data_IF_679269376340
#
_entry.id   IF_679269376340
#
_cell.length_a   1.000
_cell.length_b   1.000
_cell.length_c   1.000
_cell.angle_alpha   90.00
_cell.angle_beta   90.00
_cell.angle_gamma   90.00
#
_symmetry.space_group_name_H-M   'P 1'
#
loop_
_entity.id
_entity.type
_entity.pdbx_description
1 polymer ?
#
# COMPACT_ATOMS: atom_id res chain seq x y z
N UNK A 1 -14.90 19.33 -18.54
CA UNK A 1 -15.50 17.58 -18.91
C UNK A 1 -16.97 17.64 -19.48
N UNK A 2 -16.70 17.03 -19.90
CA UNK A 2 -17.84 16.22 -20.79
C UNK A 2 -18.96 14.88 -20.42
N UNK A 3 -18.40 15.20 -19.02
CA UNK A 3 -19.87 14.22 -18.80
C UNK A 3 -19.66 12.34 -18.88
N UNK A 4 -18.22 12.50 -19.26
CA UNK A 4 -18.30 10.64 -19.81
C UNK A 4 -18.01 10.24 -17.78
N UNK A 5 -18.28 8.68 -18.43
CA UNK A 5 -17.98 7.75 -17.20
C UNK A 5 -17.29 7.10 -17.67
N UNK A 6 -16.49 6.94 -16.46
CA UNK A 6 -14.93 5.83 -16.80
C UNK A 6 -14.91 4.68 -15.16
N UNK A 7 -14.88 3.35 -16.43
CA UNK A 7 -14.58 2.37 -15.19
C UNK A 7 -13.45 2.60 -14.59
N UNK A 8 -12.96 2.55 -13.42
CA UNK A 8 -11.59 3.32 -12.47
C UNK A 8 -10.71 1.58 -11.86
N UNK A 9 -10.12 1.45 -12.79
CA UNK A 9 -9.15 0.38 -11.74
C UNK A 9 -7.82 0.57 -10.85
N UNK A 10 -7.47 2.21 -10.87
CA UNK A 10 -6.72 3.11 -10.21
C UNK A 10 -7.02 3.16 -9.04
N UNK A 11 -8.27 3.17 -8.67
CA UNK A 11 -9.32 3.63 -7.47
C UNK A 11 -8.00 4.51 -6.08
N UNK A 12 -8.28 5.34 -6.68
CA UNK A 12 -7.65 6.63 -5.91
C UNK A 12 -6.31 6.11 -5.19
N UNK A 13 -5.38 5.23 -5.85
CA UNK A 13 -4.40 5.03 -5.50
C UNK A 13 -4.19 3.83 -4.50
N UNK A 14 -5.27 2.75 -4.89
CA UNK A 14 -5.31 1.84 -4.19
C UNK A 14 -6.12 2.19 -2.90
N UNK A 15 -6.73 3.31 -2.46
CA UNK A 15 -7.62 3.64 -1.12
C UNK A 15 -8.92 3.87 -1.18
N UNK A 16 -9.33 3.72 -1.87
CA UNK A 16 -10.93 2.99 -2.49
C UNK A 16 -10.98 1.46 -2.73
N UNK A 17 -11.82 0.96 -1.80
CA UNK A 17 -11.81 -0.75 -1.89
C UNK A 17 -13.05 -1.01 -1.90
N UNK A 18 -14.62 -0.51 -1.32
CA UNK A 18 -15.38 -1.00 -1.39
C UNK A 18 -16.29 0.01 -2.96
N UNK A 19 -15.58 0.88 -3.51
CA UNK A 19 -16.30 1.72 -4.62
C UNK A 19 -16.40 3.20 -4.05
N UNK A 20 -16.07 3.94 -5.22
CA UNK A 20 -16.40 5.25 -5.13
C UNK A 20 -17.77 5.68 -3.91
N UNK A 21 -17.77 6.73 -3.09
CA UNK A 21 -18.97 6.96 -3.16
C UNK A 21 -20.02 6.38 -2.41
N UNK A 22 -19.57 4.98 -1.67
CA UNK A 22 -20.48 4.63 -1.31
C UNK A 22 -21.43 4.55 0.33
N UNK A 23 -22.43 4.89 -0.11
CA UNK A 23 -23.80 5.02 0.55
C UNK A 23 -23.56 4.81 2.19
N UNK A 24 -23.36 3.82 2.59
CA UNK A 24 -23.26 2.98 3.98
C UNK A 24 -22.00 3.84 4.59
N UNK A 25 -20.69 3.58 4.08
CA UNK A 25 -19.98 4.50 4.51
C UNK A 25 -19.97 6.28 4.83
N UNK A 26 -20.52 6.52 3.85
CA UNK A 26 -21.04 7.98 3.55
C UNK A 26 -22.40 8.25 5.13
N UNK A 27 -23.13 8.26 5.08
CA UNK A 27 -24.17 8.14 5.71
C UNK A 27 -23.66 7.90 6.88
N UNK A 28 -22.93 6.79 7.63
CA UNK A 28 -22.48 6.69 8.71
C UNK A 28 -21.08 7.30 8.88
N UNK A 29 -20.60 7.89 8.34
CA UNK A 29 -19.49 9.23 8.76
C UNK A 29 -20.34 10.32 8.87
N UNK A 30 -21.19 10.84 8.06
CA UNK A 30 -21.95 12.24 8.34
C UNK A 30 -22.98 12.14 9.45
N UNK A 31 -23.67 10.88 9.98
CA UNK A 31 -24.15 10.90 11.50
C UNK A 31 -23.25 10.46 12.63
N UNK A 32 -21.85 10.09 12.66
CA UNK A 32 -20.85 9.41 13.74
C UNK A 32 -19.96 10.32 13.68
N UNK A 33 -19.80 11.19 12.64
CA UNK A 33 -18.68 11.90 12.44
C UNK A 33 -18.85 13.60 11.95
N UNK A 34 -19.68 13.67 10.87
CA UNK A 34 -19.63 15.44 10.60
C UNK A 34 -21.08 15.86 11.53
N UNK A 35 -21.93 15.18 11.77
CA UNK A 35 -23.06 16.13 12.59
C UNK A 35 -22.55 15.88 14.27
N UNK A 36 -21.14 15.75 14.25
CA UNK A 36 -20.73 15.03 16.26
C UNK A 36 -19.98 16.43 15.74
N UNK A 37 -19.26 16.99 15.00
CA UNK A 37 -18.33 17.92 14.87
C UNK A 37 -17.05 17.63 14.31
N UNK A 38 -16.76 16.78 13.82
CA UNK A 38 -15.62 15.85 12.98
C UNK A 38 -14.33 16.09 13.64
N UNK A 39 -13.78 17.08 14.56
CA UNK A 39 -12.48 17.27 15.01
C UNK A 39 -13.14 17.81 16.28
N UNK A 40 -12.23 16.88 17.46
CA UNK A 40 -12.56 17.72 18.72
C UNK A 40 -11.12 17.84 19.81
N UNK A 41 -11.28 18.60 20.87
CA UNK A 41 -10.05 18.86 21.70
C UNK A 41 -9.56 17.76 22.02
N UNK A 42 -10.58 16.97 22.56
CA UNK A 42 -9.86 15.88 23.22
C UNK A 42 -10.22 14.49 22.70
N UNK A 43 -9.92 13.13 22.67
CA UNK A 43 -10.35 12.17 22.07
C UNK A 43 -12.21 11.70 22.35
N UNK A 44 -12.21 11.32 20.95
CA UNK A 44 -13.79 11.02 20.99
C UNK A 44 -13.95 9.61 21.06
N UNK A 45 -15.46 8.81 21.55
CA UNK A 45 -15.80 8.10 21.27
C UNK A 45 -15.63 7.28 20.09
N UNK A 46 -15.64 7.59 19.36
CA UNK A 46 -15.35 6.59 17.54
C UNK A 46 -13.99 6.46 17.46
N UNK A 47 -13.04 7.83 18.26
CA UNK A 47 -11.40 6.84 18.04
C UNK A 47 -11.46 5.93 19.28
N UNK A 48 -12.18 5.76 20.57
CA UNK A 48 -12.36 4.23 21.31
C UNK A 48 -12.66 3.01 20.13
N UNK A 49 -13.60 3.38 19.97
CA UNK A 49 -14.36 2.31 18.62
C UNK A 49 -13.43 2.03 18.03
N UNK A 50 -12.65 2.85 16.87
CA UNK A 50 -11.61 2.83 16.63
C UNK A 50 -10.61 1.78 16.39
N UNK A 51 -9.99 2.45 17.79
CA UNK A 51 -8.88 1.72 18.46
C UNK A 51 -9.21 0.23 18.73
N UNK A 52 -10.01 -0.10 19.19
CA UNK A 52 -10.51 -1.33 19.91
C UNK A 52 -10.75 -2.25 18.26
N UNK A 53 -11.76 -1.69 17.92
CA UNK A 53 -11.48 -2.33 16.49
C UNK A 53 -10.41 -3.12 15.56
N UNK A 54 -9.74 -1.99 15.37
CA UNK A 54 -8.07 -2.19 15.22
C UNK A 54 -7.06 -3.21 15.90
N UNK A 55 -6.95 -3.18 17.21
CA UNK A 55 -6.65 -3.72 18.61
C UNK A 55 -6.96 -5.13 17.78
N UNK A 56 -8.15 -5.22 18.17
CA UNK A 56 -9.13 -6.70 17.83
C UNK A 56 -8.54 -7.56 16.26
N UNK A 57 -8.47 -6.93 15.72
CA UNK A 57 -7.96 -6.97 14.24
C UNK A 57 -6.66 -7.62 13.63
N UNK A 58 -5.99 -6.70 14.09
CA UNK A 58 -4.32 -6.67 13.78
C UNK A 58 -3.22 -7.88 15.24
N UNK A 59 -3.82 -8.93 15.15
CA UNK A 59 -2.52 -9.76 16.18
C UNK A 59 -1.34 -8.91 16.59
N UNK A 60 -0.76 -8.80 16.05
CA UNK A 60 0.66 -7.99 16.62
C UNK A 60 0.59 -6.61 17.19
N UNK A 61 -0.74 -6.27 17.47
CA UNK A 61 -0.79 -4.41 17.75
C UNK A 61 -1.58 -4.87 19.34
N UNK A 62 -1.43 -4.18 20.16
CA UNK A 62 -0.84 -3.77 21.56
C UNK A 62 -1.60 -2.45 21.82
N UNK A 63 -1.21 -1.35 21.17
CA UNK A 63 -1.76 -0.13 20.87
C UNK A 63 -1.68 0.41 19.54
N UNK A 64 -2.62 1.50 19.49
CA UNK A 64 -2.52 2.02 17.99
C UNK A 64 -2.85 3.38 18.08
N UNK A 65 -2.04 4.03 17.25
CA UNK A 65 -2.03 5.62 16.96
C UNK A 65 -2.71 6.00 15.60
N UNK A 66 -3.56 6.45 15.34
CA UNK A 66 -4.09 7.19 14.34
C UNK A 66 -3.40 8.24 13.48
N UNK A 67 -3.52 8.40 12.38
CA UNK A 67 -2.70 10.00 11.77
C UNK A 67 -3.34 9.46 10.52
N UNK A 68 -2.81 10.77 9.57
CA UNK A 68 -3.71 11.37 8.45
C UNK A 68 -3.69 10.53 6.46
N UNK A 69 -2.12 10.34 6.98
CA UNK A 69 -1.75 9.56 5.78
C UNK A 69 -0.48 8.78 6.01
N UNK A 70 0.29 7.83 5.29
CA UNK A 70 1.10 6.80 5.39
C UNK A 70 2.47 7.28 5.68
N UNK A 71 2.97 8.65 5.36
CA UNK A 71 4.38 9.27 5.82
C UNK A 71 4.19 9.89 7.13
N UNK A 72 3.21 10.00 7.54
CA UNK A 72 3.34 10.01 8.71
C UNK A 72 3.23 8.87 10.05
N UNK A 73 2.68 7.81 9.79
CA UNK A 73 2.86 6.67 10.26
C UNK A 73 4.47 5.60 10.27
N UNK A 74 4.57 5.88 8.79
CA UNK A 74 5.70 5.30 8.48
C UNK A 74 7.05 6.05 8.84
N UNK A 75 6.78 7.35 9.03
CA UNK A 75 8.02 8.42 10.12
C UNK A 75 7.86 8.13 11.27
N UNK A 76 6.57 7.76 11.83
CA UNK A 76 6.52 7.66 13.56
C UNK A 76 6.52 6.36 13.98
N UNK A 77 7.30 5.63 13.18
CA UNK A 77 7.48 3.97 13.13
C UNK A 77 8.91 4.24 13.51
N UNK A 78 9.49 4.69 12.01
CA UNK A 78 11.46 4.93 12.20
C UNK A 78 11.63 5.53 13.60
N UNK A 79 10.96 6.50 13.83
CA UNK A 79 11.13 7.56 15.18
C UNK A 79 11.05 6.89 16.78
N UNK A 80 10.09 5.71 16.27
CA UNK A 80 10.09 4.93 17.47
C UNK A 80 11.09 4.06 17.47
N UNK A 81 11.49 3.40 16.13
CA UNK A 81 12.41 2.22 16.49
C UNK A 81 13.41 3.28 16.75
N UNK A 82 14.16 4.39 16.28
CA UNK A 82 15.32 4.87 17.03
C UNK A 82 14.88 5.31 18.78
N UNK A 83 14.20 5.67 18.86
CA UNK A 83 14.20 5.95 20.28
C UNK A 83 14.27 4.89 21.33
N UNK A 84 13.61 3.45 20.90
CA UNK A 84 13.60 2.31 21.51
C UNK A 84 14.83 1.83 21.61
N UNK A 85 15.56 1.90 20.53
CA UNK A 85 16.70 1.11 20.25
C UNK A 85 18.17 2.16 20.87
N UNK A 86 18.37 3.13 20.77
CA UNK A 86 19.01 4.35 20.65
C UNK A 86 20.09 4.46 19.51
N UNK A 87 19.64 3.95 18.33
CA UNK A 87 20.22 3.88 17.44
C UNK A 87 19.90 4.44 15.83
N UNK A 88 20.63 5.24 15.14
CA UNK A 88 20.46 5.84 13.77
C UNK A 88 20.18 5.47 12.90
N UNK A 89 20.51 4.30 12.27
CA UNK A 89 20.53 3.69 11.01
C UNK A 89 18.98 3.23 10.61
N UNK A 90 18.77 3.07 9.91
CA UNK A 90 17.26 2.41 9.32
C UNK A 90 17.97 1.51 7.92
N UNK A 91 17.01 0.08 7.94
CA UNK A 91 17.57 -0.46 6.71
C UNK A 91 16.01 -0.43 5.79
N UNK A 92 16.21 -0.14 4.65
CA UNK A 92 14.86 -0.62 3.58
C UNK A 92 14.72 -1.52 2.39
N UNK A 93 13.92 -2.04 2.40
CA UNK A 93 14.05 -2.68 1.68
C UNK A 93 13.53 -1.28 -0.02
N UNK A 94 15.23 -2.09 -1.12
CA UNK A 94 15.13 -0.89 -2.11
C UNK A 94 14.15 -1.23 -3.44
N UNK A 95 13.28 -1.86 -3.59
CA UNK A 95 12.54 -2.53 -4.44
C UNK A 95 11.05 -1.99 -4.10
N UNK A 96 10.83 -1.10 -2.99
CA UNK A 96 9.37 -0.77 -2.30
C UNK A 96 9.51 0.97 -2.96
N UNK A 97 8.74 1.26 -3.80
CA UNK A 97 8.56 2.71 -4.28
C UNK A 97 8.36 3.47 -3.48
N UNK A 98 7.65 3.92 -2.30
CA UNK A 98 7.58 4.60 -1.33
C UNK A 98 7.10 4.50 0.04
N UNK A 99 7.54 4.89 0.84
CA UNK A 99 7.56 4.72 2.36
C UNK A 99 6.58 5.99 3.02
N UNK A 100 7.97 7.13 2.67
CA UNK A 100 7.32 8.29 3.38
C UNK A 100 8.02 9.32 1.94
N UNK A 101 7.03 10.81 2.20
CA UNK A 101 7.56 12.01 1.82
C UNK A 101 8.69 12.56 2.29
N UNK A 102 9.18 12.07 3.84
CA UNK A 102 10.23 12.50 4.76
C UNK A 102 11.69 12.03 4.40
N UNK A 103 12.39 13.15 4.92
CA UNK A 103 13.82 13.60 4.33
C UNK A 103 14.42 11.94 4.68
N UNK A 104 14.09 10.97 5.51
CA UNK A 104 14.86 9.65 5.80
C UNK A 104 14.14 8.95 4.26
N UNK A 105 13.34 8.83 4.17
CA UNK A 105 12.68 8.07 2.62
C UNK A 105 13.48 8.67 1.20
N UNK A 106 12.73 9.82 1.07
CA UNK A 106 13.36 10.62 0.06
C UNK A 106 14.85 10.74 -0.77
N UNK A 107 15.79 10.91 0.90
CA UNK A 107 17.12 10.95 0.75
C UNK A 107 17.97 9.41 0.27
N UNK A 108 17.06 8.64 -0.05
CA UNK A 108 17.51 7.41 -0.25
C UNK A 108 16.82 6.81 -1.76
N UNK A 109 16.04 8.19 -2.41
CA UNK A 109 15.41 7.81 -4.07
C UNK A 109 16.59 8.33 -4.91
N UNK A 110 16.36 9.04 -5.84
CA UNK A 110 16.43 9.45 -6.86
C UNK A 110 16.31 10.95 -6.55
N UNK A 111 15.47 11.17 -5.88
CA UNK A 111 14.32 12.48 -5.88
C UNK A 111 14.65 13.33 -4.43
N UNK A 112 16.24 13.10 -4.28
CA UNK A 112 16.82 13.21 -3.22
C UNK A 112 17.26 15.07 -3.29
N UNK A 113 17.13 15.74 -3.97
CA UNK A 113 17.70 17.17 -4.10
C UNK A 113 16.40 18.01 -2.98
N UNK A 114 17.24 18.77 -2.10
CA UNK A 114 17.03 19.10 -1.06
C UNK A 114 17.37 18.72 0.50
N UNK A 115 17.31 17.49 0.47
CA UNK A 115 17.64 16.59 1.62
C UNK A 115 19.00 16.56 2.15
N UNK A 116 19.58 16.94 3.57
CA UNK A 116 20.68 16.92 3.84
C UNK A 116 21.12 15.90 3.71
N UNK A 117 22.91 15.82 3.32
CA UNK A 117 23.74 14.49 2.96
C UNK A 117 23.79 14.08 4.54
N UNK A 118 24.05 14.28 5.88
CA UNK A 118 23.97 13.38 6.71
C UNK A 118 22.28 12.78 7.17
N UNK A 119 21.26 13.39 6.59
CA UNK A 119 19.86 12.51 6.55
C UNK A 119 20.45 11.39 5.70
N UNK A 120 20.85 11.56 4.62
CA UNK A 120 20.81 10.54 3.39
C UNK A 120 21.69 9.12 4.00
N UNK A 121 22.91 9.34 5.00
CA UNK A 121 23.82 8.23 4.97
C UNK A 121 23.15 7.33 5.84
N UNK A 122 21.93 7.62 6.57
CA UNK A 122 21.29 7.03 7.81
C UNK A 122 20.17 6.09 7.03
N UNK A 123 20.04 6.08 5.94
CA UNK A 123 19.21 4.93 5.01
C UNK A 123 19.58 3.89 4.07
N UNK A 124 20.06 2.98 4.86
CA UNK A 124 20.38 1.79 3.84
C UNK A 124 19.75 1.15 2.90
N UNK A 125 20.09 0.14 1.93
CA UNK A 125 19.57 -0.78 1.32
C UNK A 125 19.18 -1.84 1.56
N UNK A 126 18.57 -2.56 1.12
CA UNK A 126 18.57 -4.10 0.45
C UNK A 126 17.76 -4.51 -0.18
N UNK A 127 18.04 -5.93 -0.68
CA UNK A 127 17.26 -6.30 -1.68
C UNK A 127 16.15 -7.32 -1.27
N UNK A 128 14.75 -7.29 -1.79
CA UNK A 128 13.98 -8.12 -1.37
C UNK A 128 14.43 -9.15 -1.72
N UNK A 129 13.93 -10.34 -0.75
CA UNK A 129 14.26 -11.65 -0.73
C UNK A 129 15.32 -12.38 -0.27
N UNK A 130 16.22 -11.13 -0.53
CA UNK A 130 17.89 -11.75 -0.19
C UNK A 130 17.73 -11.76 1.28
N UNK A 131 18.45 -12.41 2.34
CA UNK A 131 19.05 -12.78 3.59
C UNK A 131 20.26 -12.30 3.71
N UNK A 132 21.17 -12.50 2.63
CA UNK A 132 22.20 -12.36 2.73
C UNK A 132 22.60 -10.92 2.34
N UNK A 133 22.00 -10.06 1.75
CA UNK A 133 22.21 -9.01 1.73
C UNK A 133 21.93 -8.39 2.75
N UNK A 134 20.77 -8.81 3.69
CA UNK A 134 20.66 -8.02 5.19
C UNK A 134 21.65 -7.86 6.02
N UNK A 135 21.83 -9.83 5.85
CA UNK A 135 23.45 -9.94 6.77
C UNK A 135 24.20 -9.05 6.39
N UNK A 136 24.86 -9.30 5.69
CA UNK A 136 25.57 -8.09 4.88
C UNK A 136 25.85 -6.78 5.79
N UNK A 137 24.58 -6.09 5.45
CA UNK A 137 24.44 -4.97 6.38
C UNK A 137 24.26 -4.88 7.81
N UNK A 138 24.19 -5.56 8.49
CA UNK A 138 24.02 -6.12 10.14
C UNK A 138 25.43 -6.04 10.72
N UNK A 139 26.44 -6.49 9.72
CA UNK A 139 27.54 -6.88 9.45
C UNK A 139 28.78 -5.54 9.15
N UNK A 140 28.42 -4.51 8.94
CA UNK A 140 29.10 -3.86 8.03
C UNK A 140 28.69 -2.36 9.08
N UNK A 141 27.15 -3.06 9.33
CA UNK A 141 26.62 -1.87 10.43
C UNK A 141 26.74 -2.51 12.30
N UNK A 142 27.51 -2.61 12.86
CA UNK A 142 27.00 -4.02 13.85
C UNK A 142 26.48 -2.78 14.96
N UNK A 143 25.48 -2.94 15.58
CA UNK A 143 24.66 -2.07 16.53
C UNK A 143 24.31 -0.84 16.26
N UNK A 144 24.16 -0.89 15.07
CA UNK A 144 23.62 0.75 14.18
C UNK A 144 22.70 0.85 13.77
N UNK A 145 21.75 -0.30 13.37
CA UNK A 145 20.56 -0.49 12.91
C UNK A 145 19.26 -0.12 13.89
N UNK A 146 18.62 0.35 13.60
CA UNK A 146 17.31 0.61 14.36
C UNK A 146 16.14 -0.02 13.98
N UNK A 147 16.04 -0.18 12.55
CA UNK A 147 15.02 -1.03 12.42
C UNK A 147 15.73 -1.85 10.82
N UNK A 148 14.35 -2.53 10.54
CA UNK A 148 14.10 -2.93 8.97
C UNK A 148 13.01 -2.34 8.69
N UNK A 149 12.53 -1.79 7.73
CA UNK A 149 11.08 -1.53 7.18
C UNK A 149 11.01 -2.25 5.92
N UNK A 150 9.91 -2.77 5.64
CA UNK A 150 9.52 -3.25 4.49
C UNK A 150 7.83 -3.93 4.57
N UNK A 151 7.54 -3.63 3.04
CA UNK A 151 6.29 -4.03 3.05
C UNK A 151 6.21 -5.97 2.58
N UNK A 152 5.25 -6.65 3.19
CA UNK A 152 5.08 -7.96 3.56
C UNK A 152 5.10 -8.71 1.69
N UNK A 153 4.37 -8.29 0.82
CA UNK A 153 4.76 -8.36 -0.51
C UNK A 153 4.88 -7.13 -1.45
N UNK A 154 5.47 -7.84 -2.53
CA UNK A 154 5.63 -6.62 -3.70
C UNK A 154 4.82 -6.93 -4.66
N UNK A 155 5.27 -7.41 -6.09
CA UNK A 155 4.16 -7.87 -7.36
C UNK A 155 4.24 -9.82 -6.80
N UNK A 156 5.08 -10.03 -6.52
CA UNK A 156 4.96 -11.56 -6.12
C UNK A 156 5.12 -11.97 -4.61
N UNK A 157 4.50 -12.70 -4.21
CA UNK A 157 4.83 -13.82 -2.87
C UNK A 157 6.25 -14.03 -2.57
N UNK A 158 6.45 -13.36 -0.94
CA UNK A 158 7.90 -13.82 -0.45
C UNK A 158 7.74 -15.02 -0.92
N UNK A 159 9.40 -15.55 -0.93
CA UNK A 159 10.26 -16.80 -0.81
C UNK A 159 9.15 -16.87 0.84
N UNK A 160 9.74 -18.87 0.98
CA UNK A 160 8.93 -19.31 1.80
C UNK A 160 9.70 -18.82 3.30
N UNK A 161 9.19 -18.81 4.65
CA UNK A 161 9.79 -18.40 5.47
C UNK A 161 10.70 -16.90 5.22
N UNK A 162 10.89 -16.26 4.53
CA UNK A 162 11.63 -15.17 4.03
C UNK A 162 11.55 -13.95 5.32
N UNK A 163 10.09 -13.75 5.60
CA UNK A 163 9.45 -12.56 6.80
C UNK A 163 9.78 -12.85 8.20
N UNK A 164 9.63 -14.27 8.31
CA UNK A 164 10.29 -14.90 9.92
C UNK A 164 12.14 -14.59 9.70
N UNK A 165 12.56 -15.10 9.16
CA UNK A 165 13.76 -15.07 8.28
C UNK A 165 14.27 -13.61 8.81
N UNK A 166 13.79 -12.28 8.42
CA UNK A 166 13.78 -11.23 8.48
C UNK A 166 14.02 -10.72 10.05
N UNK A 167 12.31 -10.95 10.42
CA UNK A 167 12.00 -10.37 11.82
C UNK A 167 13.46 -11.15 12.91
N UNK A 168 13.85 -12.53 12.52
CA UNK A 168 14.76 -13.48 13.55
C UNK A 168 16.33 -12.31 13.55
N UNK A 169 16.47 -12.12 12.16
CA UNK A 169 17.99 -11.52 11.92
C UNK A 169 17.99 -9.91 12.44
N UNK A 170 16.43 -9.34 12.68
CA UNK A 170 16.41 -7.91 13.13
C UNK A 170 16.35 -8.08 14.63
N UNK A 171 16.03 -9.12 15.01
CA UNK A 171 15.95 -9.63 16.38
C UNK A 171 17.68 -9.88 17.13
N UNK A 172 17.86 -10.52 16.43
CA UNK A 172 19.80 -11.29 16.93
C UNK A 172 19.91 -10.03 16.97
N UNK A 173 20.19 -8.96 16.13
CA UNK A 173 21.08 -7.98 16.24
C UNK A 173 20.23 -5.97 16.73
N UNK A 174 19.32 -6.94 17.65
CA UNK A 174 18.69 -5.68 18.32
C UNK A 174 18.18 -4.46 17.88
N UNK A 175 17.54 -4.96 16.24
CA UNK A 175 16.65 -3.84 15.73
C UNK A 175 15.11 -3.98 15.63
N UNK A 176 14.59 -3.72 14.96
CA UNK A 176 12.78 -3.71 15.14
C UNK A 176 12.70 -3.99 14.06
N UNK A 177 11.53 -5.22 13.76
CA UNK A 177 11.21 -5.05 12.46
C UNK A 177 9.94 -4.43 12.07
N UNK A 178 9.50 -3.50 11.19
CA UNK A 178 8.30 -2.94 11.00
C UNK A 178 7.46 -3.38 9.33
N UNK A 179 6.61 -3.35 9.26
CA UNK A 179 5.63 -4.15 8.45
C UNK A 179 5.05 -3.10 8.01
N UNK A 180 5.57 -2.21 6.47
CA UNK A 180 4.68 -1.61 5.94
C UNK A 180 2.99 -2.16 5.35
N UNK A 181 2.27 -2.32 6.19
CA UNK A 181 0.64 -2.81 5.34
C UNK A 181 -0.05 -1.59 4.92
N UNK A 182 0.59 -0.67 3.98
CA UNK A 182 -0.23 0.50 3.19
C UNK A 182 -0.85 0.54 2.22
N UNK A 183 -0.53 -1.23 1.46
CA UNK A 183 -1.04 -1.91 0.27
C UNK A 183 -2.05 -3.15 0.55
N UNK A 184 -0.66 -3.67 1.15
CA UNK A 184 -1.07 -5.25 1.67
C UNK A 184 -2.49 -5.23 2.60
N UNK A 185 -2.59 -4.14 3.70
CA UNK A 185 -3.89 -3.78 5.12
C UNK A 185 -4.66 -3.98 4.06
N UNK A 186 -5.82 -4.70 4.58
CA UNK A 186 -7.00 -5.02 4.58
C UNK A 186 -7.46 -5.30 2.80
N UNK A 187 -6.75 -5.47 1.92
CA UNK A 187 -6.42 -6.23 1.00
C UNK A 187 -5.88 -7.55 0.73
N UNK A 188 -5.04 -8.11 1.29
CA UNK A 188 -4.45 -9.58 1.39
C UNK A 188 -5.18 -10.59 2.34
N UNK A 189 -6.05 -9.77 3.60
CA UNK A 189 -7.05 -10.36 4.46
C UNK A 189 -6.96 -9.34 5.33
N UNK A 190 -8.25 -9.39 5.98
CA UNK A 190 -8.97 -8.43 6.68
C UNK A 190 -8.07 -8.11 7.86
N UNK A 191 -6.97 -9.58 8.26
CA UNK A 191 -6.25 -9.11 9.54
C UNK A 191 -4.80 -8.86 9.33
N UNK A 192 -4.54 -8.05 7.84
CA UNK A 192 -3.43 -7.95 6.95
C UNK A 192 -2.60 -8.90 5.78
N UNK A 193 -1.57 -8.44 5.85
CA UNK A 193 -0.83 -9.21 5.11
C UNK A 193 0.23 -9.78 6.31
N UNK A 194 0.24 -9.20 7.09
CA UNK A 194 1.27 -10.16 8.37
C UNK A 194 0.50 -11.65 8.87
N UNK A 195 -1.40 -11.46 8.83
CA UNK A 195 -1.97 -13.12 8.99
C UNK A 195 -1.68 -13.82 7.82
N UNK A 196 -1.80 -13.41 6.75
CA UNK A 196 -1.80 -14.13 5.62
C UNK A 196 0.19 -14.84 5.25
N UNK A 197 0.86 -14.03 5.99
CA UNK A 197 2.37 -14.58 5.83
C UNK A 197 2.31 -15.16 7.26
N UNK A 198 2.11 -15.32 7.91
CA UNK A 198 2.10 -15.59 9.42
C UNK A 198 3.16 -15.43 10.30
N UNK A 199 3.36 -13.85 10.15
CA UNK A 199 4.38 -13.01 10.77
C UNK A 199 3.91 -12.15 11.07
N UNK A 200 4.94 -11.73 12.62
CA UNK A 200 4.47 -10.92 13.62
C UNK A 200 5.33 -9.58 13.55
N UNK A 201 5.39 -8.87 12.85
CA UNK A 201 6.01 -7.21 13.31
C UNK A 201 6.26 -6.64 14.47
N UNK A 202 7.42 -6.17 15.09
CA UNK A 202 7.34 -4.98 16.24
C UNK A 202 6.14 -3.82 16.12
N UNK A 203 6.31 -3.90 14.83
CA UNK A 203 5.69 -2.06 14.49
C UNK A 203 4.86 -2.26 12.81
N UNK A 204 3.79 -1.72 12.66
CA UNK A 204 2.87 -1.87 11.69
C UNK A 204 2.23 -0.68 11.45
N UNK A 205 2.29 -0.63 9.75
CA UNK A 205 1.51 1.04 9.35
C UNK A 205 0.49 0.35 8.58
N UNK A 206 -0.56 1.23 8.42
CA UNK A 206 -1.54 0.70 7.89
C UNK A 206 -2.63 2.39 6.80
N UNK A 207 -3.08 1.78 6.41
CA UNK A 207 -3.58 3.46 5.46
C UNK A 207 -4.75 2.84 3.92
N UNK A 208 -4.78 3.48 3.10
CA UNK A 208 -5.13 3.29 2.07
C UNK A 208 -6.40 2.47 2.54
N UNK A 209 -6.78 1.52 1.81
CA UNK A 209 -8.09 0.57 1.73
C UNK A 209 -8.69 0.79 3.11
N UNK A 210 -8.10 0.57 4.26
CA UNK A 210 -8.82 1.08 5.56
C UNK A 210 -10.18 1.70 5.51
N UNK A 211 -10.14 2.93 5.49
CA UNK A 211 -11.21 3.69 5.31
C UNK A 211 -11.47 4.10 4.31
N UNK A 212 -11.84 3.66 3.00
CA UNK A 212 -12.39 3.61 1.70
C UNK A 212 -12.15 5.10 1.06
N UNK A 213 -11.16 5.46 0.39
CA UNK A 213 -10.96 6.42 0.52
C UNK A 213 -11.14 8.37 1.24
N UNK A 214 -11.35 8.08 2.53
CA UNK A 214 -11.01 9.01 3.41
C UNK A 214 -10.13 8.85 3.81
N UNK A 215 -9.60 10.05 4.47
CA UNK A 215 -8.21 10.10 4.96
C UNK A 215 -7.61 9.95 6.28
N UNK A 216 -7.38 8.61 6.31
CA UNK A 216 -6.77 7.90 7.40
C UNK A 216 -5.17 6.92 7.70
N UNK A 217 -5.04 6.84 8.20
CA UNK A 217 -3.41 6.11 8.57
C UNK A 217 -3.60 5.78 10.12
N UNK A 218 -2.83 4.45 10.14
CA UNK A 218 -2.67 3.94 11.54
C UNK A 218 -0.77 3.18 11.62
N UNK A 219 -0.55 3.70 12.99
CA UNK A 219 0.89 3.35 13.54
C UNK A 219 0.21 2.09 14.75
N UNK A 220 0.63 0.93 14.88
CA UNK A 220 0.06 -0.37 15.16
C UNK A 220 1.03 -0.96 16.02
N UNK A 221 1.37 -1.50 17.14
CA UNK A 221 2.78 -2.20 17.65
C UNK A 221 2.91 -2.72 19.14
N UNK A 222 3.65 -3.43 19.73
CA UNK A 222 3.97 -3.77 20.43
C UNK A 222 4.09 -2.50 21.93
N UNK A 223 3.68 -2.98 23.02
CA UNK A 223 3.39 -1.83 23.80
C UNK A 223 4.81 -1.34 24.45
N UNK A 224 5.40 -2.19 24.56
CA UNK A 224 6.66 -1.48 24.97
C UNK A 224 7.43 -0.66 24.21
N UNK A 225 7.25 -0.78 22.78
CA UNK A 225 7.68 0.31 21.65
C UNK A 225 6.78 1.48 21.54
N UNK A 226 5.45 0.86 21.66
CA UNK A 226 4.21 2.31 21.50
C UNK A 226 4.52 3.59 22.56
N UNK A 227 4.54 3.15 24.00
CA UNK A 227 4.79 3.78 25.43
C UNK A 227 5.75 4.97 25.01
N UNK A 228 6.59 4.77 24.39
CA UNK A 228 8.10 5.71 24.40
C UNK A 228 6.88 6.81 23.56
N UNK A 229 5.61 7.06 22.55
CA UNK A 229 5.03 7.88 22.06
C UNK A 229 3.70 8.47 22.87
N UNK A 230 3.84 7.89 24.00
CA UNK A 230 2.51 8.44 24.48
C UNK A 230 2.42 9.37 25.80
N UNK A 231 1.13 9.83 26.69
CA UNK A 231 1.84 10.68 27.27
C UNK A 231 2.47 10.37 28.90
N UNK A 232 2.67 8.71 28.75
CA UNK A 232 3.22 8.53 30.24
C UNK A 232 4.17 8.23 30.49
N UNK A 233 5.49 8.71 30.20
CA UNK A 233 6.96 8.56 30.01
C UNK A 233 7.08 9.73 30.72
N UNK A 234 7.56 10.15 31.72
CA UNK A 234 8.30 11.26 32.54
C UNK A 234 9.96 11.58 32.13
N UNK A 235 10.02 12.81 32.51
CA UNK A 235 11.53 13.61 32.14
C UNK A 235 11.29 14.29 31.07
N UNK A 236 12.82 14.69 30.58
CA UNK A 236 13.09 15.88 29.66
C UNK A 236 12.77 15.20 28.27
N UNK A 237 13.63 14.45 28.22
CA UNK A 237 13.60 13.32 26.82
C UNK A 237 12.41 12.47 26.28
N UNK A 238 11.36 13.24 25.29
CA UNK A 238 10.41 12.17 24.68
C UNK A 238 10.23 12.86 23.81
N UNK A 239 9.25 11.56 23.33
CA UNK A 239 9.35 11.38 21.67
C UNK A 239 8.06 12.00 21.51
N UNK A 240 7.84 13.22 20.99
CA UNK A 240 6.88 13.86 19.66
C UNK A 240 6.66 12.72 18.76
N UNK A 241 5.59 12.25 19.09
CA UNK A 241 5.37 11.22 17.80
C UNK A 241 4.93 11.41 16.55
N UNK A 242 3.25 12.20 16.95
CA UNK A 242 2.42 12.74 15.71
C UNK A 242 1.79 13.96 16.37
N UNK A 243 1.58 14.71 14.98
CA UNK A 243 0.40 15.89 15.19
C UNK A 243 -1.02 15.07 15.74
N UNK A 244 -1.27 16.05 16.65
CA UNK A 244 -2.91 15.93 17.72
C UNK A 244 -4.02 16.55 17.09
N UNK A 245 -3.99 17.28 16.35
CA UNK A 245 -4.65 18.53 15.46
C UNK A 245 -5.83 17.89 14.77
N UNK A 246 -5.56 17.21 13.51
CA UNK A 246 -6.12 16.27 12.88
C UNK A 246 -5.99 14.72 12.74
N UNK A 247 -5.09 14.62 13.28
CA UNK A 247 -4.56 12.41 13.94
C UNK A 247 -5.87 11.79 14.00
N UNK A 248 -6.69 12.44 14.62
CA UNK A 248 -8.19 11.85 15.05
C UNK A 248 -9.14 12.34 14.69
N UNK A 249 -9.24 12.77 13.85
CA UNK A 249 -10.24 13.26 13.07
C UNK A 249 -11.20 12.28 12.44
N UNK A 250 -12.59 12.79 12.78
CA UNK A 250 -13.93 11.79 13.54
C UNK A 250 -14.34 10.54 11.97
N UNK A 251 -13.86 12.03 11.14
CA UNK A 251 -14.88 10.95 9.45
C UNK A 251 -13.57 10.31 9.29
N UNK A 252 -12.54 10.00 9.23
CA UNK A 252 -11.87 8.86 8.82
C UNK A 252 -12.27 7.84 9.65
N UNK A 253 -12.10 8.03 10.93
CA UNK A 253 -12.54 6.76 12.09
C UNK A 253 -13.49 5.85 11.99
N UNK A 254 -14.37 7.03 11.45
CA UNK A 254 -16.09 6.46 11.39
C UNK A 254 -16.17 5.54 9.69
N UNK A 255 -15.56 6.27 9.26
CA UNK A 255 -15.40 5.41 7.59
C UNK A 255 -14.68 3.90 8.00
N UNK A 256 -13.61 4.28 8.65
CA UNK A 256 -12.57 2.78 8.80
C UNK A 256 -13.71 2.00 9.65
N UNK A 257 -14.42 2.34 10.78
CA UNK A 257 -15.49 1.15 11.02
C UNK A 257 -16.47 0.84 9.81
N UNK A 258 -17.22 1.81 9.60
CA UNK A 258 -17.91 1.18 8.65
C UNK A 258 -17.49 0.40 7.19
N UNK A 259 -16.36 0.85 6.91
CA UNK A 259 -15.45 0.08 5.83
C UNK A 259 -15.18 -1.63 6.26
N UNK A 260 -14.68 -1.57 7.69
CA UNK A 260 -14.61 -2.99 8.26
C UNK A 260 -15.68 -3.61 8.36
N UNK A 261 -16.62 -3.21 9.29
CA UNK A 261 -18.39 -3.63 8.68
C UNK A 261 -19.05 -4.69 7.45
N UNK A 262 -18.32 -3.48 6.70
CA UNK A 262 -19.19 -3.64 5.06
C UNK A 262 -18.32 -4.83 4.67
N UNK A 263 -16.91 -4.84 5.08
CA UNK A 263 -15.73 -5.85 4.44
C UNK A 263 -16.02 -7.07 5.16
N UNK A 264 -16.40 -7.39 6.36
CA UNK A 264 -16.94 -8.33 6.88
C UNK A 264 -17.74 -8.79 6.34
N UNK A 265 -19.51 -8.11 6.19
CA UNK A 265 -20.58 -8.48 5.86
C UNK A 265 -20.61 -8.80 4.39
N UNK A 266 -19.84 -8.41 3.47
CA UNK A 266 -19.70 -8.66 2.05
C UNK A 266 -18.89 -9.44 1.57
N UNK A 267 -17.65 -10.11 2.29
CA UNK A 267 -16.72 -10.84 2.04
C UNK A 267 -15.76 -9.90 0.95
N UNK A 268 -15.44 -9.08 1.20
CA UNK A 268 -14.77 -8.15 0.37
C UNK A 268 -13.50 -8.58 -0.11
N UNK A 269 -12.70 -9.01 1.02
CA UNK A 269 -11.42 -9.44 0.42
C UNK A 269 -11.14 -10.91 -0.50
N UNK A 270 -12.19 -11.87 0.02
CA UNK A 270 -12.25 -12.95 -1.03
C UNK A 270 -12.66 -12.44 -2.19
N UNK A 271 -13.63 -11.53 -2.62
CA UNK A 271 -14.32 -10.83 -3.85
C UNK A 271 -13.19 -10.73 -4.64
N UNK A 272 -12.04 -9.49 -4.39
CA UNK A 272 -11.09 -9.25 -4.83
C UNK A 272 -9.79 -10.11 -5.14
N UNK A 273 -9.72 -11.02 -4.34
CA UNK A 273 -9.01 -12.22 -4.96
C UNK A 273 -9.73 -12.82 -5.96
N UNK A 274 -10.62 -13.43 -6.12
CA UNK A 274 -11.77 -14.02 -7.12
C UNK A 274 -11.60 -12.99 -8.30
N UNK A 275 -11.83 -11.93 -8.20
CA UNK A 275 -12.20 -10.76 -9.39
C UNK A 275 -10.40 -10.58 -10.05
N UNK A 276 -9.74 -10.81 -9.68
CA UNK A 276 -8.18 -10.33 -10.08
C UNK A 276 -7.63 -11.68 -10.43
N UNK A 277 -8.14 -12.61 -9.79
CA UNK A 277 -8.03 -13.99 -10.31
C UNK A 277 -8.21 -14.41 -12.31
N UNK A 278 -10.26 -14.07 -12.12
CA UNK A 278 -10.48 -13.48 -13.41
C UNK A 278 -10.10 -12.91 -15.02
N UNK A 279 -9.61 -11.35 -13.80
CA UNK A 279 -9.32 -10.63 -14.74
C UNK A 279 -7.39 -10.94 -15.01
N UNK A 280 -6.77 -11.58 -14.55
CA UNK A 280 -5.27 -12.02 -14.79
C UNK A 280 -5.76 -12.97 -16.03
N UNK A 281 -6.63 -14.24 -15.85
CA UNK A 281 -7.12 -15.25 -17.07
C UNK A 281 -7.66 -14.26 -18.18
N UNK A 282 -8.35 -12.87 -17.94
CA UNK A 282 -8.90 -12.73 -19.27
C UNK A 282 -7.90 -11.83 -19.71
N UNK A 283 -6.99 -11.10 -19.38
CA UNK A 283 -5.67 -10.12 -19.71
C UNK A 283 -4.96 -11.46 -20.57
N UNK A 284 -4.05 -12.56 -20.05
CA UNK A 284 -3.40 -13.43 -20.52
C UNK A 284 -4.25 -14.36 -21.60
N UNK A 285 -5.78 -14.64 -21.45
CA UNK A 285 -6.44 -14.89 -22.93
C UNK A 285 -5.98 -14.25 -23.94
N UNK A 286 -6.85 -12.94 -23.96
CA UNK A 286 -6.66 -11.44 -24.91
C UNK A 286 -5.25 -11.37 -25.67
N UNK A 287 -4.32 -11.37 -24.70
CA UNK A 287 -2.95 -11.28 -25.33
C UNK A 287 -2.78 -12.83 -26.22
N UNK A 288 -2.59 -13.56 -26.22
CA UNK A 288 -3.04 -14.99 -27.04
C UNK A 288 -3.36 -14.57 -27.93
N UNK A 289 -5.33 -14.31 -27.90
CA UNK A 289 -5.94 -14.21 -29.06
C UNK A 289 -4.95 -13.49 -29.70
N UNK A 290 -4.31 -12.23 -29.74
CA UNK A 290 -3.62 -11.50 -30.82
C UNK A 290 -2.24 -12.03 -30.85
N UNK A 291 -1.60 -13.18 -30.26
CA UNK A 291 -0.61 -13.48 -30.68
C UNK A 291 0.57 -12.92 -30.07
N UNK A 292 0.54 -11.88 -28.67
CA UNK A 292 1.19 -11.02 -28.10
C UNK A 292 1.69 -11.37 -26.99
N UNK A 293 1.33 -12.95 -26.24
CA UNK A 293 1.35 -13.13 -24.83
C UNK A 293 3.21 -12.57 -24.34
N UNK A 294 3.89 -13.17 -25.34
CA UNK A 294 5.54 -12.81 -25.10
C UNK A 294 6.37 -11.38 -24.89
N UNK A 295 4.66 -10.21 -25.01
CA UNK A 295 4.87 -8.85 -25.23
C UNK A 295 4.09 -8.07 -24.44
N UNK A 296 2.37 -8.89 -23.69
CA UNK A 296 2.02 -8.69 -23.00
C UNK A 296 1.41 -9.58 -22.63
N UNK A 297 0.89 -8.97 -20.60
CA UNK A 297 0.83 -10.21 -19.94
C UNK A 297 0.44 -9.89 -18.92
N UNK A 298 -0.31 -10.20 -17.98
CA UNK A 298 -0.93 -9.84 -16.76
C UNK A 298 0.08 -11.07 -15.60
N UNK A 299 0.30 -10.78 -14.31
CA UNK A 299 1.35 -11.06 -13.66
C UNK A 299 0.71 -11.13 -12.26
N UNK A 300 1.75 -11.22 -11.03
CA UNK A 300 1.21 -10.62 -9.59
C UNK A 300 0.18 -11.22 -8.95
N UNK A 301 0.07 -11.40 -7.59
CA UNK A 301 -1.21 -11.51 -7.12
C UNK A 301 -2.41 -10.73 -6.71
N UNK A 302 -3.43 -12.03 -7.18
CA UNK A 302 -4.55 -11.26 -7.40
C UNK A 302 -5.33 -10.44 -7.10
N UNK A 303 -5.06 -10.19 -5.68
CA UNK A 303 -5.36 -9.23 -5.21
C UNK A 303 -5.26 -7.87 -5.43
N UNK A 304 -4.11 -8.01 -6.11
CA UNK A 304 -3.24 -6.61 -6.31
C UNK A 304 -2.45 -6.87 -8.01
N UNK A 305 -2.87 -7.36 -8.85
CA UNK A 305 -2.57 -7.82 -10.05
C UNK A 305 -1.48 -6.39 -10.83
N UNK A 306 -0.86 -6.99 -11.70
CA UNK A 306 -0.16 -6.06 -12.51
C UNK A 306 -0.70 -6.69 -13.96
N UNK A 307 -0.01 -5.44 -15.25
CA UNK A 307 0.54 -5.97 -16.01
C UNK A 307 1.60 -5.34 -16.82
N UNK A 308 2.26 -6.40 -17.73
CA UNK A 308 3.80 -5.85 -18.27
C UNK A 308 3.33 -5.50 -19.32
N UNK A 309 4.11 -4.70 -20.25
CA UNK A 309 3.93 -4.07 -21.69
C UNK A 309 5.25 -4.01 -21.58
N UNK A 310 5.95 -4.72 -23.22
CA UNK A 310 7.45 -5.03 -23.86
C UNK A 310 6.72 -4.55 -25.01
N UNK A 311 8.11 -3.88 -25.70
CA UNK A 311 8.38 -3.86 -26.83
C UNK A 311 8.96 -4.74 -27.93
N UNK A 312 8.88 -4.36 -29.41
CA UNK A 312 8.93 -5.29 -30.13
C UNK A 312 10.23 -6.60 -29.90
N UNK A 313 11.20 -6.26 -28.91
CA UNK A 313 12.69 -6.95 -28.15
C UNK A 313 12.44 -7.22 -26.93
N UNK A 314 11.23 -7.41 -26.67
CA UNK A 314 10.42 -8.08 -25.09
C UNK A 314 11.07 -7.36 -23.87
N UNK A 315 11.34 -6.08 -24.47
CA UNK A 315 11.72 -5.32 -23.08
C UNK A 315 10.33 -4.35 -22.07
N UNK A 316 10.11 -4.50 -20.78
CA UNK A 316 9.41 -3.49 -20.51
C UNK A 316 9.38 -1.85 -21.43
N UNK A 317 8.45 -1.43 -21.84
CA UNK A 317 8.59 -0.30 -22.96
C UNK A 317 7.32 0.38 -21.98
N UNK A 318 8.17 1.72 -21.66
CA UNK A 318 6.78 2.78 -21.15
C UNK A 318 5.74 3.26 -22.36
N UNK A 319 6.46 3.58 -23.59
CA UNK A 319 5.60 3.56 -25.10
C UNK A 319 4.73 2.70 -25.20
N UNK A 320 4.82 1.57 -25.14
CA UNK A 320 3.66 0.56 -25.07
C UNK A 320 3.07 0.47 -23.89
N UNK A 321 3.47 1.19 -22.98
CA UNK A 321 2.85 0.79 -21.74
C UNK A 321 1.39 2.01 -21.81
N UNK A 322 1.59 3.38 -22.18
CA UNK A 322 1.28 4.69 -22.70
C UNK A 322 0.37 4.32 -23.61
N UNK A 323 0.57 3.79 -24.85
CA UNK A 323 0.02 3.30 -26.08
C UNK A 323 -1.74 2.27 -25.13
N UNK A 324 -0.96 1.60 -24.14
CA UNK A 324 -2.16 0.50 -23.74
C UNK A 324 -3.13 1.07 -23.22
N UNK A 325 -2.40 2.22 -22.47
CA UNK A 325 -3.43 2.90 -21.56
C UNK A 325 -4.49 3.80 -22.12
N UNK A 326 -3.88 4.48 -23.32
CA UNK A 326 -4.78 5.40 -24.21
C UNK A 326 -5.58 4.69 -25.06
N UNK A 327 -5.26 3.78 -25.62
CA UNK A 327 -6.48 2.94 -25.97
C UNK A 327 -7.75 2.16 -24.96
N UNK A 328 -7.48 1.83 -23.80
CA UNK A 328 -8.08 1.69 -22.57
C UNK A 328 -9.10 2.50 -22.15
N UNK A 329 -8.54 4.03 -22.27
CA UNK A 329 -9.46 5.16 -22.39
C UNK A 329 -10.10 5.42 -23.13
N UNK A 330 -9.88 5.51 -24.75
CA UNK A 330 -10.45 5.34 -25.27
C UNK A 330 -11.69 4.57 -25.34
N UNK A 331 -12.21 3.48 -24.95
CA UNK A 331 -13.45 2.23 -24.16
C UNK A 331 -13.71 3.49 -23.22
N UNK A 332 -13.11 3.96 -22.20
CA UNK A 332 -13.41 4.15 -21.31
C UNK A 332 -13.43 3.48 -20.05
N UNK A 333 -12.41 2.53 -20.15
CA UNK A 333 -11.66 2.47 -18.90
C UNK A 333 -10.34 3.20 -18.77
N UNK A 334 -10.03 3.29 -17.37
CA UNK A 334 -8.71 3.91 -16.71
C UNK A 334 -7.90 2.86 -15.89
N UNK A 335 -7.27 2.00 -16.77
CA UNK A 335 -6.52 0.92 -16.56
C UNK A 335 -4.78 1.49 -16.07
N UNK A 336 -3.83 2.36 -15.80
CA UNK A 336 -2.61 2.87 -15.99
C UNK A 336 -2.13 1.55 -14.49
N UNK A 337 -2.63 1.22 -13.66
CA UNK A 337 -2.48 0.25 -13.23
C UNK A 337 -3.50 -0.21 -12.27
N UNK A 338 -3.13 -1.45 -12.24
CA UNK A 338 -4.38 -2.58 -10.95
C UNK A 338 -5.04 -2.38 -9.65
N UNK A 339 -5.91 -1.75 -9.26
CA UNK A 339 -6.40 -1.70 -7.92
C UNK A 339 -7.70 -2.32 -7.50
N UNK A 340 -8.16 -3.07 -7.19
CA UNK A 340 -9.35 -3.70 -7.31
C UNK A 340 -10.21 -3.64 -6.12
N UNK A 341 -11.51 -3.33 -6.20
CA UNK A 341 -12.39 -2.77 -5.31
C UNK A 341 -13.60 -4.44 -5.44
N UNK A 342 -14.46 -4.00 -4.54
CA UNK A 342 -15.80 -4.83 -4.37
C UNK A 342 -16.71 -4.53 -5.27
N UNK A 343 -16.94 -2.97 -5.99
CA UNK A 343 -17.22 -2.67 -6.92
C UNK A 343 -17.49 -3.00 -8.38
N UNK A 344 -16.04 -3.38 -8.58
CA UNK A 344 -15.76 -4.35 -9.80
C UNK A 344 -16.30 -5.52 -9.69
N UNK A 345 -17.72 -6.01 -10.59
CA UNK A 345 -18.35 -7.17 -11.20
C UNK A 345 -17.95 -7.62 -12.33
N UNK A 346 -18.92 -8.67 -12.62
CA UNK A 346 -19.11 -9.48 -14.28
C UNK A 346 -19.35 -8.06 -15.00
N UNK A 347 -20.42 -7.02 -14.79
CA UNK A 347 -20.06 -6.33 -16.04
C UNK A 347 -19.15 -5.52 -15.96
N UNK A 348 -18.53 -4.82 -15.31
CA UNK A 348 -16.81 -4.24 -15.21
C UNK A 348 -16.30 -5.26 -15.98
N UNK A 349 -16.08 -6.41 -15.79
CA UNK A 349 -15.13 -7.47 -16.35
C UNK A 349 -15.77 -7.97 -17.65
N UNK A 350 -16.58 -7.83 -18.29
CA UNK A 350 -17.51 -7.38 -19.58
C UNK A 350 -16.88 -6.30 -20.18
N UNK A 351 -16.95 -4.73 -20.14
CA UNK A 351 -16.52 -3.97 -20.02
C UNK A 351 -14.83 -4.07 -20.47
N UNK A 352 -14.19 -4.43 -19.32
CA UNK A 352 -12.82 -4.63 -19.50
C UNK A 352 -12.32 -5.39 -20.43
N UNK A 353 -13.37 -6.49 -21.10
CA UNK A 353 -12.86 -7.48 -22.29
C UNK A 353 -13.18 -6.60 -23.31
N UNK A 354 -14.37 -5.69 -23.26
CA UNK A 354 -14.15 -5.15 -24.84
C UNK A 354 -13.25 -4.45 -25.02
N UNK A 355 -12.65 -3.72 -23.86
CA UNK A 355 -11.83 -2.50 -24.34
C UNK A 355 -10.19 -3.08 -24.03
N UNK A 356 -9.82 -4.47 -23.67
CA UNK A 356 -9.19 -4.96 -24.03
C UNK A 356 -8.80 -5.30 -25.46
N UNK A 357 -9.95 -6.16 -26.02
CA UNK A 357 -9.64 -6.26 -27.36
C UNK A 357 -9.66 -5.31 -28.25
N UNK A 358 -10.13 -4.03 -28.07
CA UNK A 358 -9.34 -2.62 -29.07
C UNK A 358 -8.03 -2.55 -28.89
N UNK A 359 -7.42 -1.93 -27.41
CA UNK A 359 -6.58 -2.04 -27.16
C UNK A 359 -5.29 -2.87 -27.63
N UNK A 360 -5.75 -3.88 -27.53
CA UNK A 360 -4.41 -5.38 -27.73
C UNK A 360 -4.60 -5.70 -29.41
N UNK A 361 -5.63 -5.38 -29.95
CA UNK A 361 -5.50 -5.26 -31.31
C UNK A 361 -4.46 -3.90 -31.88
N UNK A 362 -4.78 -3.09 -31.48
CA UNK A 362 -3.69 -1.95 -31.76
C UNK A 362 -2.42 -1.90 -31.58
N UNK A 363 -2.03 -2.42 -30.36
CA UNK A 363 -1.20 -2.86 -29.48
C UNK A 363 -0.30 -3.89 -30.25
N UNK A 364 -0.67 -5.03 -31.16
CA UNK A 364 -0.39 -5.89 -31.81
C UNK A 364 0.20 -5.62 -33.17
N UNK A 365 -0.63 -4.79 -33.47
CA UNK A 365 -0.16 -3.39 -34.75
C UNK A 365 0.82 -2.79 -34.75
N UNK A 366 0.88 -2.34 -33.72
CA UNK A 366 2.01 -1.37 -33.03
C UNK A 366 3.07 -1.92 -32.95
N UNK A 367 3.08 -3.55 -32.63
CA UNK A 367 4.72 -4.39 -32.44
C UNK A 367 5.11 -4.27 -33.90
N UNK A 368 4.33 -4.23 -35.32
CA UNK A 368 4.68 -4.37 -36.42
C UNK A 368 5.07 -3.45 -37.18
N UNK A 369 4.25 -1.86 -36.96
CA UNK A 369 4.37 -0.96 -37.84
C UNK A 369 4.95 0.47 -36.49
N UNK A 370 5.70 0.21 -35.48
CA UNK A 370 6.10 0.93 -34.61
C UNK A 370 4.92 1.70 -34.14
N UNK A 371 5.11 2.15 -32.45
CA UNK A 371 4.21 2.74 -31.70
C UNK A 371 3.85 4.01 -32.19
N UNK A 372 5.20 4.60 -32.82
CA UNK A 372 4.63 6.32 -32.64
C UNK A 372 3.61 6.66 -33.57
N UNK A 373 2.86 5.35 -34.67
CA UNK A 373 1.64 5.92 -35.66
C UNK A 373 0.84 5.99 -34.88
N UNK A 374 0.49 5.70 -33.65
CA UNK A 374 -0.93 5.42 -32.55
C UNK A 374 -0.61 6.17 -31.60
N UNK A 375 0.53 6.62 -30.99
CA UNK A 375 0.60 7.63 -30.05
C UNK A 375 -0.50 9.03 -30.51
N UNK A 376 -1.08 9.05 -29.56
CA UNK A 376 -1.93 10.82 -30.15
C UNK A 376 -1.12 11.54 -30.04
N UNK A 377 -0.71 12.56 -29.81
CA UNK A 377 0.14 14.13 -29.61
C UNK A 377 -0.90 14.87 -28.15
N UNK A 378 0.01 14.93 -27.54
CA UNK A 378 -0.97 14.69 -25.86
C UNK A 378 -0.29 16.46 -26.06
#
# INVERSE_FOLDING_TARGET
MNGKKYLDYGMALRSVILGYADDYVNDFVVERAIKMGNNLTRPSLIELEAAELFVSLIESVEMVKFAKNGSNVTTAAVKLARAYTGRDYIARCEEHPFFSFDDWFIGSTVMDKGVPKAVKELTLKFKYGSIEDLERLFDEYPNKIACVIMEPATIHHPPEGYLQKVKELCHRNGALFILDEMITGFRWHLKGAQYYYNVEPDLCTFGKAMANGFSLAALGGRRDIMKLGSIEPEGQERVFLLSTTHGAEMSGLAAFIATVELMKNKNVVEHIWDYGNKLIKLINLKAKEYKIEDYFRADGISCSPIYIACDKNKQPSMAYKTLFVQEMIEKGVLMSWVALSYSHKEEELSITEEALDHALNIYSRALEDGYERYLKDT
#
